data_IF_198577518758
#
_entry.id   IF_198577518758
#
_cell.length_a   1.000
_cell.length_b   1.000
_cell.length_c   1.000
_cell.angle_alpha   90.00
_cell.angle_beta   90.00
_cell.angle_gamma   90.00
#
_symmetry.space_group_name_H-M   'P 1'
#
loop_
_entity.id
_entity.type
_entity.pdbx_description
1 polymer ?
#
# COMPACT_ATOMS: atom_id res chain seq x y z
N UNK A 1 19.24 15.22 -4.06
CA UNK A 1 20.14 14.77 -3.23
C UNK A 1 19.45 13.34 -3.04
N UNK A 2 19.47 12.41 -3.49
CA UNK A 2 18.59 11.56 -3.08
C UNK A 2 18.64 10.79 -1.41
N UNK A 3 18.56 10.30 -0.69
CA UNK A 3 18.50 9.90 0.30
C UNK A 3 19.34 8.95 0.47
N UNK A 4 21.00 9.43 1.07
CA UNK A 4 21.64 8.32 1.85
C UNK A 4 21.24 7.12 2.61
N UNK A 5 20.86 5.90 2.10
CA UNK A 5 20.09 4.95 2.90
C UNK A 5 20.47 3.70 2.47
N UNK A 6 19.93 2.44 3.15
CA UNK A 6 20.18 0.92 2.28
C UNK A 6 18.47 1.58 1.49
N UNK A 7 18.11 0.10 0.11
CA UNK A 7 16.63 0.44 -0.65
C UNK A 7 15.67 0.36 0.89
N UNK A 8 16.01 -0.44 1.67
CA UNK A 8 14.78 -0.71 2.89
C UNK A 8 14.73 1.00 3.70
N UNK A 9 15.38 1.70 3.96
CA UNK A 9 15.17 3.24 4.34
C UNK A 9 14.84 4.09 3.69
N UNK A 10 14.98 4.29 2.61
CA UNK A 10 14.53 4.69 1.32
C UNK A 10 12.83 4.61 1.21
N UNK A 11 12.53 3.28 1.11
CA UNK A 11 11.20 2.78 0.86
C UNK A 11 10.37 3.38 1.97
N UNK A 12 10.86 3.11 3.31
CA UNK A 12 10.23 3.15 4.85
C UNK A 12 10.52 5.24 4.51
N UNK A 13 10.97 5.85 4.15
CA UNK A 13 11.19 7.52 3.89
C UNK A 13 10.27 7.94 2.99
N UNK A 14 10.10 7.02 1.63
CA UNK A 14 8.60 7.01 1.09
C UNK A 14 7.46 7.01 1.46
N UNK A 15 6.99 5.71 2.33
CA UNK A 15 6.33 5.35 3.41
C UNK A 15 5.56 6.68 4.18
N UNK A 16 6.95 7.08 4.96
CA UNK A 16 6.47 8.55 5.71
C UNK A 16 5.66 9.31 5.16
N UNK A 17 6.03 10.03 3.93
CA UNK A 17 5.36 10.61 3.01
C UNK A 17 4.15 10.42 2.51
N UNK A 18 3.59 9.39 2.26
CA UNK A 18 2.63 8.79 2.25
C UNK A 18 1.72 9.27 3.95
N UNK A 19 2.06 8.65 4.66
CA UNK A 19 1.46 8.94 5.92
C UNK A 19 1.14 10.00 6.24
N UNK A 20 2.16 11.31 5.81
CA UNK A 20 1.61 12.52 5.98
C UNK A 20 0.79 13.47 5.16
N UNK A 21 0.97 12.64 3.68
CA UNK A 21 0.01 13.82 2.84
C UNK A 21 -1.37 12.73 2.78
N UNK A 22 -1.59 11.68 3.31
CA UNK A 22 -2.79 10.47 3.63
C UNK A 22 -4.40 11.77 4.12
N UNK A 23 -5.50 11.45 3.42
CA UNK A 23 -6.82 12.40 3.65
C UNK A 23 -7.10 11.89 4.87
N UNK A 24 -7.11 10.81 5.81
CA UNK A 24 -7.63 10.43 6.81
C UNK A 24 -6.48 10.09 7.74
N UNK A 25 -7.16 10.57 8.93
CA UNK A 25 -5.78 10.81 10.06
C UNK A 25 -6.46 9.19 10.77
N UNK A 26 -5.63 8.24 11.20
CA UNK A 26 -5.41 7.23 12.24
C UNK A 26 -5.28 5.78 10.78
N UNK A 27 -4.82 5.88 11.38
CA UNK A 27 -4.43 3.96 10.79
C UNK A 27 -3.97 2.98 11.52
N UNK A 28 -4.69 1.81 11.06
CA UNK A 28 -4.89 0.25 12.04
C UNK A 28 -3.79 -0.76 11.74
N UNK A 29 -3.71 -1.74 12.08
CA UNK A 29 -3.45 -2.61 11.86
C UNK A 29 -4.21 -4.22 11.72
N UNK A 30 -4.17 -4.36 10.05
CA UNK A 30 -4.88 -5.87 9.60
C UNK A 30 -3.73 -7.02 9.72
N UNK A 31 -4.12 -7.82 11.29
CA UNK A 31 -3.49 -8.87 11.49
C UNK A 31 -3.84 -10.36 10.45
N UNK A 32 -5.10 -9.87 9.62
CA UNK A 32 -5.25 -11.35 8.57
C UNK A 32 -4.28 -11.37 7.79
N UNK A 33 -3.71 -10.01 7.44
CA UNK A 33 -2.78 -9.71 6.27
C UNK A 33 -1.32 -9.20 6.53
N UNK A 34 -1.21 -8.98 7.48
CA UNK A 34 -0.15 -8.14 7.80
C UNK A 34 0.35 -6.91 7.52
N UNK A 35 -0.84 -6.26 7.07
CA UNK A 35 -0.60 -4.84 6.66
C UNK A 35 -1.43 -3.42 7.35
N UNK A 36 -0.75 -2.30 7.43
CA UNK A 36 -1.51 -1.07 7.86
C UNK A 36 -3.08 -0.71 7.02
N UNK A 37 -3.67 -0.50 7.18
CA UNK A 37 -5.31 -0.59 7.11
C UNK A 37 -5.81 1.29 7.57
N UNK A 38 -6.44 1.67 6.50
CA UNK A 38 -7.39 2.78 6.61
C UNK A 38 -8.71 2.69 5.97
N UNK A 39 -9.90 3.26 6.41
CA UNK A 39 -10.74 3.47 5.54
C UNK A 39 -11.69 4.78 5.38
N UNK A 40 -11.88 4.78 4.26
CA UNK A 40 -12.27 6.65 4.17
C UNK A 40 -13.72 6.81 3.12
N UNK A 41 -13.97 7.74 2.99
CA UNK A 41 -15.04 8.15 2.34
C UNK A 41 -14.88 8.37 0.85
N UNK A 42 -15.63 7.78 -0.07
CA UNK A 42 -15.91 8.66 -1.52
C UNK A 42 -15.14 9.76 -1.91
N UNK A 43 -15.88 10.77 -1.08
CA UNK A 43 -15.10 12.19 -1.28
C UNK A 43 -13.84 12.03 -1.31
N UNK A 44 -13.36 11.27 -0.64
CA UNK A 44 -11.49 11.78 -0.20
C UNK A 44 -10.51 11.10 -1.47
N UNK A 45 -11.41 10.29 -3.03
CA UNK A 45 -11.04 9.65 -3.38
C UNK A 45 -9.45 10.36 -4.05
N UNK A 46 -9.77 11.32 -4.85
CA UNK A 46 -9.08 11.99 -5.61
C UNK A 46 -7.62 12.58 -4.67
N UNK A 47 -8.07 13.06 -3.30
CA UNK A 47 -7.11 13.41 -2.13
C UNK A 47 -6.14 12.03 -1.89
N UNK A 48 -6.64 10.94 -1.60
CA UNK A 48 -5.67 9.80 -1.90
C UNK A 48 -5.45 9.15 -2.77
N UNK A 49 -5.73 9.08 -4.21
CA UNK A 49 -5.16 8.83 -5.20
C UNK A 49 -4.38 9.34 -5.59
N UNK A 50 -4.02 10.93 -5.36
CA UNK A 50 -2.88 11.62 -5.59
C UNK A 50 -1.64 11.28 -4.46
N UNK A 51 -2.05 11.05 -3.29
CA UNK A 51 -1.41 10.74 -2.51
C UNK A 51 -0.52 9.30 -2.37
N UNK A 52 -0.80 8.61 -2.79
CA UNK A 52 -0.75 7.36 -3.04
C UNK A 52 0.06 7.14 -4.48
N UNK A 53 -0.34 8.02 -6.16
CA UNK A 53 0.29 7.89 -7.14
C UNK A 53 1.83 8.48 -6.67
N UNK A 54 2.12 9.36 -5.77
CA UNK A 54 3.10 10.16 -5.41
C UNK A 54 4.51 9.77 -4.82
N UNK A 55 3.82 8.67 -4.31
CA UNK A 55 4.56 7.38 -3.54
C UNK A 55 4.92 6.38 -4.21
N UNK A 56 4.11 5.50 -4.88
CA UNK A 56 3.72 4.29 -5.52
C UNK A 56 2.67 4.82 -6.57
N UNK A 57 3.91 5.26 -7.75
CA UNK A 57 3.16 5.59 -9.01
C UNK A 57 2.43 4.59 -10.12
N UNK A 58 2.97 2.74 -9.60
CA UNK A 58 2.67 2.16 -10.79
C UNK A 58 1.43 1.59 -10.02
N UNK A 59 0.44 1.89 -11.17
CA UNK A 59 -1.30 1.22 -10.74
C UNK A 59 -1.29 0.05 -11.47
N UNK A 60 -1.88 -0.79 -10.93
CA UNK A 60 -2.52 -2.06 -11.60
C UNK A 60 -4.30 -2.23 -11.30
N UNK A 61 -5.24 -2.30 -12.16
CA UNK A 61 -6.20 -3.30 -12.22
C UNK A 61 -6.26 -4.17 -12.74
N UNK A 62 -7.33 -4.89 -12.98
CA UNK A 62 -8.03 -6.58 -13.27
C UNK A 62 -7.46 -6.83 -14.77
N UNK A 63 -7.27 -5.94 -15.30
CA UNK A 63 -7.02 -5.86 -16.96
C UNK A 63 -5.51 -5.69 -17.20
N UNK A 64 -4.36 -5.04 -16.33
CA UNK A 64 -3.16 -4.87 -16.62
C UNK A 64 -2.43 -5.69 -16.13
N UNK A 65 -2.61 -6.38 -14.14
CA UNK A 65 -2.07 -7.08 -13.24
C UNK A 65 -1.04 -8.15 -14.04
N UNK A 66 -1.44 -8.66 -15.39
CA UNK A 66 -0.51 -9.27 -15.69
C UNK A 66 0.67 -8.67 -16.21
N UNK A 67 0.81 -7.49 -16.14
CA UNK A 67 2.01 -6.50 -16.55
C UNK A 67 2.79 -6.07 -15.35
N UNK A 68 2.30 -6.79 -14.09
CA UNK A 68 3.05 -6.22 -12.98
C UNK A 68 4.25 -7.17 -12.56
N UNK A 69 4.69 -7.20 -11.46
CA UNK A 69 5.71 -7.56 -11.09
C UNK A 69 5.03 -8.73 -10.48
N UNK A 70 6.33 -10.18 -10.72
CA UNK A 70 5.47 -11.36 -9.43
C UNK A 70 5.48 -11.23 -8.10
N UNK A 71 5.81 -10.61 -7.24
CA UNK A 71 5.30 -10.33 -6.17
C UNK A 71 4.23 -9.06 -5.78
N UNK A 72 3.95 -8.35 -6.72
CA UNK A 72 2.36 -7.93 -6.84
C UNK A 72 1.43 -8.94 -7.57
N UNK A 73 1.83 -9.40 -8.49
CA UNK A 73 0.92 -10.45 -9.27
C UNK A 73 0.25 -12.28 -7.57
N UNK A 74 1.22 -12.34 -7.15
CA UNK A 74 1.21 -12.93 -5.58
C UNK A 74 0.72 -12.43 -4.89
N UNK A 75 0.72 -10.90 -4.59
CA UNK A 75 0.15 -9.97 -3.67
C UNK A 75 -1.80 -10.04 -4.09
N UNK A 76 -1.98 -9.84 -5.60
CA UNK A 76 -3.66 -9.82 -5.92
C UNK A 76 -3.93 -11.56 -5.71
N UNK A 77 -3.30 -12.77 -5.96
CA UNK A 77 -3.47 -14.10 -5.38
C UNK A 77 -4.32 -13.95 -4.39
N UNK A 78 -3.09 -14.25 -3.36
CA UNK A 78 -3.35 -14.25 -1.86
C UNK A 78 -4.70 -13.02 -1.51
N UNK A 79 -5.31 -12.11 -2.07
CA UNK A 79 -6.65 -11.59 -1.85
C UNK A 79 -7.89 -11.89 -1.98
N UNK A 80 -7.20 -13.13 -3.19
CA UNK A 80 -8.28 -13.35 -3.94
C UNK A 80 -8.80 -12.92 -5.44
N UNK A 81 -7.47 -12.39 -5.77
CA UNK A 81 -8.12 -11.56 -6.86
C UNK A 81 -7.90 -9.96 -7.06
N UNK A 82 -8.30 -9.22 -8.34
CA UNK A 82 -8.15 -8.00 -7.99
C UNK A 82 -9.66 -7.62 -8.99
N UNK A 83 -10.63 -7.36 -8.57
CA UNK A 83 -12.26 -6.74 -9.23
C UNK A 83 -12.15 -5.22 -10.24
N UNK A 84 -12.54 -5.39 -10.52
CA UNK A 84 -13.35 -4.04 -11.51
C UNK A 84 -12.92 -2.46 -11.18
N UNK A 85 -12.89 -2.71 -10.14
CA UNK A 85 -13.35 -1.26 -9.24
C UNK A 85 -12.20 -1.15 -8.25
N UNK A 86 -11.51 -2.67 -8.24
CA UNK A 86 -10.24 -2.22 -7.26
C UNK A 86 -8.39 -2.07 -8.24
N UNK A 87 -7.72 -1.46 -7.63
CA UNK A 87 -6.62 -1.04 -7.61
C UNK A 87 -5.96 -1.30 -6.97
N UNK A 88 -4.48 -1.51 -7.53
CA UNK A 88 -3.10 -2.46 -6.40
C UNK A 88 -2.19 -1.09 -6.76
N UNK A 89 -1.97 -0.47 -5.99
CA UNK A 89 -0.86 0.58 -6.11
C UNK A 89 0.49 -0.07 -5.76
N UNK A 90 2.14 0.59 -6.23
CA UNK A 90 3.17 -0.61 -6.20
C UNK A 90 3.96 0.54 -6.74
N UNK A 91 5.80 0.26 -6.34
CA UNK A 91 6.57 0.98 -6.71
C UNK A 91 7.56 -0.57 -7.14
N UNK A 92 7.96 -0.45 -8.36
CA UNK A 92 9.48 -1.21 -8.38
C UNK A 92 10.93 -0.60 -7.44
N UNK A 93 11.51 -1.32 -6.74
CA UNK A 93 11.97 -1.44 -5.83
C UNK A 93 13.98 -2.06 -6.24
N UNK A 94 14.47 -1.85 -6.07
CA UNK A 94 15.51 -2.58 -6.25
C UNK A 94 16.52 -3.54 -4.63
N UNK A 95 15.55 -3.26 -4.16
CA UNK A 95 15.72 -4.28 -2.94
C UNK A 95 15.03 -5.60 -2.60
N UNK A 96 14.95 -5.95 -1.30
CA UNK A 96 14.43 -7.17 -1.31
C UNK A 96 12.83 -7.04 -1.01
N UNK A 97 12.19 -5.74 -0.76
CA UNK A 97 10.89 -5.05 0.02
C UNK A 97 9.99 -4.86 -1.64
N UNK A 98 8.65 -5.00 -1.47
CA UNK A 98 7.94 -4.51 -2.76
C UNK A 98 6.78 -3.86 -1.91
N UNK A 99 6.84 -2.65 -1.67
CA UNK A 99 5.57 -2.13 -0.79
C UNK A 99 4.17 -2.21 -2.13
N UNK A 100 3.26 -2.41 -1.08
CA UNK A 100 1.92 -2.38 -2.25
C UNK A 100 0.93 -1.84 -1.68
N UNK A 101 -0.43 -1.35 -2.06
CA UNK A 101 -1.29 -0.48 -1.57
C UNK A 101 -2.93 -1.50 -2.64
N UNK A 102 -3.55 -2.03 -1.14
CA UNK A 102 -4.92 -2.55 -2.08
C UNK A 102 -5.68 -1.67 -1.78
N UNK A 103 -6.31 -0.69 -3.01
CA UNK A 103 -7.49 -0.35 -2.75
C UNK A 103 -8.93 -0.53 -2.87
N UNK A 104 -9.32 -0.92 -2.13
CA UNK A 104 -11.18 -1.74 -1.94
C UNK A 104 -12.12 -0.79 -2.08
N UNK A 105 -13.02 -0.36 -2.92
CA UNK A 105 -14.59 -0.11 -2.40
C UNK A 105 -15.13 -0.96 -2.23
N UNK A 106 -16.04 -0.56 -1.67
CA UNK A 106 -16.82 -1.98 -0.61
C UNK A 106 -18.02 -2.13 -1.40
N UNK A 107 -18.66 -1.12 -2.78
CA UNK A 107 -19.43 -1.39 -3.42
C UNK A 107 -20.84 -0.64 -2.31
N UNK A 108 -20.90 -0.14 -1.23
CA UNK A 108 -22.11 1.09 -0.96
C UNK A 108 -21.69 2.04 -1.25
N UNK A 109 -20.87 2.57 -2.08
CA UNK A 109 -20.71 3.81 -2.83
C UNK A 109 -20.23 4.89 -1.84
N UNK A 110 -19.94 4.57 -0.33
CA UNK A 110 -19.87 5.16 0.78
C UNK A 110 -18.40 5.31 1.07
N UNK A 111 -17.65 4.06 1.00
CA UNK A 111 -16.69 3.91 1.44
C UNK A 111 -15.54 2.81 1.16
N UNK A 112 -14.13 3.33 0.88
CA UNK A 112 -12.81 3.19 0.17
C UNK A 112 -12.40 2.60 1.12
N UNK A 113 -11.30 1.56 1.08
CA UNK A 113 -10.53 0.98 2.14
C UNK A 113 -9.04 0.40 1.64
N UNK A 114 -8.23 0.80 2.20
CA UNK A 114 -6.35 1.14 1.79
C UNK A 114 -5.76 -0.21 3.05
N UNK A 115 -5.39 -1.30 2.53
CA UNK A 115 -4.19 -1.69 2.80
C UNK A 115 -2.71 -1.57 2.04
N UNK A 116 -1.85 -1.46 3.32
CA UNK A 116 -0.61 -1.07 2.76
C UNK A 116 0.39 -1.75 2.98
N UNK A 117 0.90 -2.83 2.81
CA UNK A 117 1.56 -3.58 3.39
C UNK A 117 3.33 -4.15 2.62
N UNK A 118 3.48 -4.45 2.60
CA UNK A 118 5.16 -5.42 2.35
C UNK A 118 5.22 -6.86 1.48
N UNK A 119 5.55 -6.72 0.05
CA UNK A 119 5.62 -7.77 -0.61
C UNK A 119 7.64 -8.39 -0.56
N UNK A 120 7.74 -9.61 -1.33
CA UNK A 120 8.96 -9.74 -1.44
C UNK A 120 9.23 -10.42 -0.11
N UNK A 121 10.66 -10.66 -0.16
CA UNK A 121 10.75 -11.49 1.04
C UNK A 121 11.26 -10.57 2.85
N UNK A 122 9.87 -10.65 2.80
CA UNK A 122 9.63 -9.52 4.19
C UNK A 122 9.71 -10.41 5.42
N UNK A 123 10.81 -10.10 6.55
CA UNK A 123 10.57 -10.58 8.02
C UNK A 123 10.00 -9.98 8.98
N UNK A 124 9.90 -10.34 10.16
CA UNK A 124 9.03 -9.66 11.48
C UNK A 124 9.59 -8.69 11.58
N UNK A 125 10.70 -8.28 11.90
CA UNK A 125 11.06 -6.48 12.04
C UNK A 125 10.49 -5.74 10.95
N UNK A 126 10.21 -6.22 9.56
CA UNK A 126 9.64 -5.11 8.70
C UNK A 126 8.51 -4.73 9.03
N UNK A 127 7.21 -5.59 9.33
CA UNK A 127 6.43 -5.48 9.67
C UNK A 127 5.97 -4.52 10.94
N UNK A 128 7.10 -4.87 12.05
CA UNK A 128 7.02 -4.24 13.17
C UNK A 128 7.17 -2.77 12.69
N UNK A 129 8.39 -2.48 11.85
CA UNK A 129 8.79 -1.32 11.61
C UNK A 129 8.31 -0.56 10.77
N UNK A 130 6.81 -1.12 10.07
CA UNK A 130 5.86 -0.69 9.22
C UNK A 130 4.84 -0.24 10.56
N UNK A 131 4.36 -1.16 11.45
CA UNK A 131 3.50 -0.93 12.36
C UNK A 131 3.38 0.66 13.69
N UNK A 132 5.08 0.62 13.84
CA UNK A 132 5.38 1.68 14.50
C UNK A 132 5.13 2.47 13.45
N UNK A 133 5.50 2.54 12.59
CA UNK A 133 5.94 4.05 11.37
C UNK A 133 4.46 4.49 11.29
N UNK A 134 3.57 3.67 11.02
CA UNK A 134 2.59 4.19 10.94
C UNK A 134 1.52 4.27 12.13
N UNK A 135 1.63 4.11 13.00
CA UNK A 135 1.46 4.13 14.56
C UNK A 135 0.04 3.12 14.34
N UNK A 136 -0.15 1.88 13.94
CA UNK A 136 -0.83 1.27 13.82
C UNK A 136 -1.08 0.15 14.94
N UNK A 137 -0.51 0.15 16.03
CA UNK A 137 -0.36 -0.43 17.11
C UNK A 137 -2.21 -0.32 17.86
N UNK A 138 -2.50 -1.52 18.00
CA UNK A 138 -3.81 -1.50 18.64
C UNK A 138 -4.42 -0.62 19.81
#
# INVERSE_FOLDING_TARGET
MEPSGSATDQLFARLERLKERWPKKGWSWDYRVNCVASSFHVDLTQEAHQALVAVLPEVYDYKTLSKANQHVRQVAENVGGVRSDQLIYTLSTQGRLVPYALWWPWGDEITISLRLGLAGYVGEADHQRLQLQFNALA
#
